data_IF_808725504280
#
_entry.id   IF_808725504280
#
_cell.length_a   1.000
_cell.length_b   1.000
_cell.length_c   1.000
_cell.angle_alpha   90.00
_cell.angle_beta   90.00
_cell.angle_gamma   90.00
#
_symmetry.space_group_name_H-M   'P 1'
#
loop_
_entity.id
_entity.type
_entity.pdbx_description
1 polymer ?
#
# COMPACT_ATOMS: atom_id res chain seq x y z
N UNK A 1 -36.51 11.82 -21.01
CA UNK A 1 -35.74 10.81 -21.44
C UNK A 1 -35.80 9.34 -20.77
N UNK A 2 -35.93 8.31 -22.01
CA UNK A 2 -35.70 6.80 -21.27
C UNK A 2 -34.14 6.78 -21.39
N UNK A 3 -33.60 6.24 -20.49
CA UNK A 3 -31.95 5.82 -20.81
C UNK A 3 -32.30 4.42 -21.52
N UNK A 4 -31.58 3.80 -22.96
CA UNK A 4 -32.22 2.59 -23.24
C UNK A 4 -31.25 2.12 -22.34
N UNK A 5 -31.77 0.67 -22.29
CA UNK A 5 -31.07 -0.54 -21.71
C UNK A 5 -29.54 -1.00 -21.78
N UNK A 6 -29.27 -0.98 -22.89
CA UNK A 6 -27.14 -0.75 -23.63
C UNK A 6 -26.83 0.15 -22.70
N UNK A 7 -27.57 1.28 -22.62
CA UNK A 7 -26.65 2.43 -21.77
C UNK A 7 -26.94 2.50 -20.78
N UNK A 8 -27.26 1.76 -20.06
CA UNK A 8 -27.47 0.98 -18.64
C UNK A 8 -26.46 -0.12 -18.41
N UNK A 9 -26.21 -0.94 -19.33
CA UNK A 9 -25.47 -2.23 -19.18
C UNK A 9 -23.74 -1.49 -19.47
N UNK A 10 -23.41 -0.59 -20.45
CA UNK A 10 -21.90 -0.01 -20.77
C UNK A 10 -21.67 0.27 -19.00
N UNK A 11 -22.76 1.53 -18.39
CA UNK A 11 -22.52 2.12 -17.27
C UNK A 11 -22.25 1.07 -15.95
N UNK A 12 -23.01 0.30 -16.23
CA UNK A 12 -22.74 -1.02 -15.04
C UNK A 12 -21.26 -2.10 -15.39
N UNK A 13 -20.84 -1.95 -16.48
CA UNK A 13 -19.79 -3.21 -16.34
C UNK A 13 -18.34 -2.38 -15.99
N UNK A 14 -17.95 -1.00 -15.94
CA UNK A 14 -17.08 -0.49 -15.20
C UNK A 14 -16.93 -0.50 -13.51
N UNK A 15 -17.10 -2.07 -12.89
CA UNK A 15 -17.06 -2.55 -11.89
C UNK A 15 -15.46 -3.27 -12.03
N UNK A 16 -14.50 -2.46 -11.68
CA UNK A 16 -13.21 -2.53 -12.12
C UNK A 16 -13.11 -3.37 -11.16
N UNK A 17 -12.55 -4.52 -10.99
CA UNK A 17 -11.93 -5.48 -9.74
C UNK A 17 -10.46 -4.43 -9.11
N UNK A 18 -11.09 -3.80 -7.83
CA UNK A 18 -9.99 -3.26 -7.58
C UNK A 18 -9.53 -4.09 -6.48
N UNK A 19 -7.78 -4.07 -6.83
CA UNK A 19 -6.91 -5.09 -5.68
C UNK A 19 -7.04 -4.58 -4.14
N UNK A 20 -7.65 -4.64 -3.35
CA UNK A 20 -7.65 -4.49 -2.07
C UNK A 20 -6.34 -4.36 -1.60
N UNK A 21 -5.59 -3.61 -1.71
CA UNK A 21 -4.13 -3.63 -0.96
C UNK A 21 -4.58 -3.24 0.95
N UNK A 22 -3.80 -4.55 1.30
CA UNK A 22 -3.72 -4.91 2.99
C UNK A 22 -2.34 -4.62 3.68
N UNK A 23 -2.44 -4.04 4.56
CA UNK A 23 -1.38 -3.79 5.33
C UNK A 23 -0.29 -5.07 5.83
N UNK A 24 0.97 -5.21 5.66
CA UNK A 24 1.64 -6.22 6.18
C UNK A 24 1.33 -7.18 7.41
N UNK A 25 0.86 -8.56 7.59
CA UNK A 25 1.05 -8.18 8.65
C UNK A 25 1.93 -8.10 10.26
N UNK A 26 1.76 -7.52 11.18
CA UNK A 26 2.48 -6.92 12.05
C UNK A 26 2.88 -5.51 11.82
N UNK A 27 2.96 -4.97 10.70
CA UNK A 27 2.68 -3.17 10.15
C UNK A 27 1.86 -2.60 11.09
N UNK A 28 2.59 -2.03 11.74
CA UNK A 28 1.79 -0.40 12.58
C UNK A 28 2.50 0.76 11.79
N UNK A 29 1.94 2.29 12.24
CA UNK A 29 2.03 3.29 12.45
C UNK A 29 3.07 3.68 13.27
N UNK A 30 3.11 2.81 14.49
CA UNK A 30 4.01 2.99 15.45
C UNK A 30 5.31 2.50 15.16
N UNK A 31 5.42 1.02 14.26
CA UNK A 31 6.43 0.57 14.31
C UNK A 31 7.20 1.12 12.68
N UNK A 32 6.38 1.67 11.78
CA UNK A 32 7.34 2.15 10.70
C UNK A 32 7.22 3.77 10.97
N UNK A 33 6.18 4.61 12.03
CA UNK A 33 6.73 5.94 11.87
C UNK A 33 6.84 6.53 10.44
N UNK A 34 7.70 7.60 10.11
CA UNK A 34 7.55 8.04 8.92
C UNK A 34 7.96 7.32 7.54
N UNK A 35 8.58 6.09 7.80
CA UNK A 35 8.88 4.98 6.68
C UNK A 35 7.51 4.72 6.19
N UNK A 36 6.24 4.77 6.46
CA UNK A 36 4.95 4.48 6.29
C UNK A 36 4.91 3.03 6.25
N UNK A 37 3.73 2.36 6.41
CA UNK A 37 3.35 0.81 7.04
C UNK A 37 3.81 0.91 5.05
N UNK A 38 3.57 -0.79 4.93
CA UNK A 38 3.85 -1.38 3.97
C UNK A 38 2.26 -2.10 3.89
N UNK A 39 1.89 -1.67 2.56
CA UNK A 39 0.79 -2.97 2.07
C UNK A 39 0.88 -3.23 0.49
N UNK A 40 0.46 -4.67 0.36
CA UNK A 40 0.23 -5.31 -0.46
C UNK A 40 -1.00 -6.22 -1.02
N UNK A 41 -1.03 -6.66 -2.11
CA UNK A 41 -2.03 -7.51 -2.78
C UNK A 41 -2.11 -8.87 -2.40
N UNK A 42 -3.16 -9.97 -1.57
CA UNK A 42 -2.45 -10.90 -1.26
C UNK A 42 -2.75 -12.01 -2.25
N UNK A 43 -3.51 -11.28 -3.59
CA UNK A 43 -3.78 -12.14 -4.68
C UNK A 43 -3.02 -12.11 -5.75
N UNK A 44 -1.66 -11.24 -5.93
CA UNK A 44 -0.28 -11.02 -6.11
C UNK A 44 0.68 -10.87 -5.90
N UNK A 45 0.90 -11.86 -5.36
CA UNK A 45 2.46 -11.81 -4.63
C UNK A 45 3.41 -12.92 -6.15
N UNK A 46 4.67 -12.21 -6.24
CA UNK A 46 5.71 -13.03 -6.86
C UNK A 46 6.05 -14.38 -6.56
N UNK A 47 6.07 -15.12 -7.29
CA UNK A 47 6.50 -16.47 -7.36
C UNK A 47 7.29 -16.98 -6.64
N UNK A 48 7.11 -17.80 -5.68
CA UNK A 48 7.68 -18.33 -4.45
C UNK A 48 8.15 -16.99 -3.58
N UNK A 49 7.08 -15.89 -3.23
CA UNK A 49 7.35 -15.50 -1.90
C UNK A 49 6.69 -15.26 -1.18
N UNK A 50 6.64 -15.70 0.21
CA UNK A 50 5.91 -15.67 1.43
C UNK A 50 5.41 -14.39 1.86
N UNK A 51 4.03 -14.08 2.64
CA UNK A 51 3.98 -12.39 2.74
C UNK A 51 4.93 -12.22 3.77
N UNK A 52 5.31 -13.39 5.03
CA UNK A 52 6.83 -12.82 6.09
C UNK A 52 8.03 -12.74 5.33
N UNK A 53 8.08 -12.36 3.85
CA UNK A 53 9.34 -12.07 2.95
C UNK A 53 9.19 -10.38 2.69
N UNK A 54 7.93 -9.86 2.85
CA UNK A 54 7.64 -8.60 2.60
C UNK A 54 8.21 -7.34 3.77
N UNK A 55 8.91 -7.06 3.52
CA UNK A 55 8.92 -5.59 4.60
C UNK A 55 8.13 -4.62 4.98
N UNK A 56 7.85 -4.72 6.44
CA UNK A 56 6.53 -4.39 7.23
C UNK A 56 6.33 -2.58 7.04
N UNK A 57 7.71 -1.93 6.52
CA UNK A 57 7.35 -0.67 5.96
C UNK A 57 8.12 -0.16 4.50
N UNK A 58 7.40 0.85 4.08
CA UNK A 58 6.94 1.27 2.99
C UNK A 58 8.49 1.92 2.32
N UNK A 59 9.19 2.30 3.87
CA UNK A 59 10.74 2.91 3.46
C UNK A 59 11.82 2.39 3.97
N UNK A 60 12.47 1.93 3.42
CA UNK A 60 14.23 1.35 4.27
C UNK A 60 13.97 2.07 5.32
N UNK A 61 15.07 1.39 6.59
CA UNK A 61 15.25 2.30 7.46
C UNK A 61 16.85 3.62 7.13
N UNK A 62 17.69 3.00 6.10
CA UNK A 62 18.96 3.60 5.58
C UNK A 62 18.39 3.98 4.35
N UNK A 63 17.07 4.31 3.77
CA UNK A 63 16.76 4.75 2.49
C UNK A 63 17.22 6.53 2.63
N UNK A 64 16.73 7.09 1.50
CA UNK A 64 16.68 8.44 1.14
C UNK A 64 15.51 9.17 2.37
N UNK A 65 14.16 8.60 2.43
CA UNK A 65 13.29 9.07 3.24
C UNK A 65 13.37 9.08 4.23
N UNK A 66 14.34 8.26 5.32
CA UNK A 66 14.82 8.38 6.48
C UNK A 66 16.25 9.22 6.66
N UNK A 67 16.68 9.96 5.59
CA UNK A 67 17.69 10.52 5.70
C UNK A 67 18.97 9.60 5.99
N UNK A 68 19.05 8.36 5.28
CA UNK A 68 20.15 7.30 5.83
C UNK A 68 20.01 6.90 7.26
N UNK A 69 18.95 7.24 7.84
CA UNK A 69 19.14 6.50 9.70
C UNK A 69 18.71 7.68 10.20
N UNK A 70 19.36 8.59 9.54
CA UNK A 70 19.38 10.32 10.66
C UNK A 70 17.81 10.75 10.93
N UNK A 71 16.84 10.13 9.98
CA UNK A 71 15.42 10.25 9.95
C UNK A 71 15.14 10.25 11.72
N UNK A 72 14.88 9.31 11.83
CA UNK A 72 14.88 8.82 13.45
C UNK A 72 14.85 9.24 14.46
N UNK A 73 15.91 10.44 14.61
CA UNK A 73 16.27 11.31 15.56
C UNK A 73 15.48 12.38 15.32
N UNK A 74 14.83 12.68 14.00
CA UNK A 74 14.45 14.18 13.56
C UNK A 74 12.78 14.00 13.90
N UNK A 75 12.51 15.26 14.48
CA UNK A 75 10.99 15.46 15.09
C UNK A 75 9.59 14.98 14.06
N UNK A 76 8.92 14.18 14.43
CA UNK A 76 7.75 14.28 13.78
C UNK A 76 7.42 14.88 12.76
N UNK A 77 7.33 16.18 12.83
CA UNK A 77 6.81 17.53 12.39
C UNK A 77 8.05 17.70 10.96
N UNK A 78 9.40 16.88 11.27
CA UNK A 78 10.23 17.40 10.24
C UNK A 78 9.81 16.60 8.89
N UNK A 79 10.00 16.93 7.59
CA UNK A 79 9.65 16.15 6.38
C UNK A 79 10.23 15.34 6.11
#
# INVERSE_FOLDING_TARGET
>A
MRLSLNLLLIVGSAAVARAALVPVPGASEELCGRLGVMYYDPDNLPEGVEVHEIRKCAGHPMGRENYWGLGDYLPRWFP
#
